data_IF_377067302769
#
_entry.id   IF_377067302769
#
_cell.length_a   1.000
_cell.length_b   1.000
_cell.length_c   1.000
_cell.angle_alpha   90.00
_cell.angle_beta   90.00
_cell.angle_gamma   90.00
#
_symmetry.space_group_name_H-M   'P 1'
#
loop_
_entity.id
_entity.type
_entity.pdbx_description
1 polymer ?
#
# COMPACT_ATOMS: atom_id res chain seq x y z
N UNK A 1 21.73 -39.87 -5.55
CA UNK A 1 21.31 -39.17 -3.97
C UNK A 1 21.70 -37.77 -4.26
N UNK A 2 20.87 -37.25 -4.13
CA UNK A 2 20.67 -35.58 -4.22
C UNK A 2 20.69 -35.46 -2.54
N UNK A 3 21.68 -34.17 -2.40
CA UNK A 3 21.42 -33.85 -1.16
C UNK A 3 21.26 -33.40 -0.29
N UNK A 4 20.76 -33.91 1.11
CA UNK A 4 19.99 -33.21 1.83
C UNK A 4 20.12 -31.73 1.92
N UNK A 5 18.97 -31.19 2.09
CA UNK A 5 18.82 -30.07 2.39
C UNK A 5 18.12 -29.29 3.77
N UNK A 6 18.83 -28.78 4.65
CA UNK A 6 18.56 -28.67 5.85
C UNK A 6 17.28 -27.33 6.40
N UNK A 7 16.69 -28.24 7.08
CA UNK A 7 15.39 -28.10 7.73
C UNK A 7 15.59 -26.73 8.72
N UNK A 8 15.49 -25.64 8.53
CA UNK A 8 15.55 -24.26 9.24
C UNK A 8 14.03 -24.00 9.92
N UNK A 9 13.77 -24.53 10.96
CA UNK A 9 12.74 -24.34 11.73
C UNK A 9 12.83 -23.99 12.51
N UNK A 10 12.02 -22.52 11.86
CA UNK A 10 11.87 -21.35 13.09
C UNK A 10 10.96 -21.75 13.99
N UNK A 11 11.23 -21.57 15.15
CA UNK A 11 10.64 -21.83 16.54
C UNK A 11 9.95 -20.40 16.66
N UNK A 12 8.69 -20.54 16.74
CA UNK A 12 7.90 -19.42 17.33
C UNK A 12 7.59 -20.10 18.50
N UNK A 13 8.39 -19.47 19.65
CA UNK A 13 8.44 -18.87 21.30
C UNK A 13 6.54 -19.04 21.68
N UNK A 14 5.93 -19.83 22.24
CA UNK A 14 4.91 -19.53 22.84
C UNK A 14 4.67 -18.90 24.11
N UNK A 15 4.33 -17.71 24.11
CA UNK A 15 4.04 -16.96 25.32
C UNK A 15 2.91 -17.05 25.80
N UNK A 16 2.35 -18.06 26.78
CA UNK A 16 1.09 -18.46 27.75
C UNK A 16 1.25 -18.02 29.18
N UNK A 17 -0.12 -17.44 29.10
CA UNK A 17 -0.33 -17.00 31.09
C UNK A 17 -0.13 -15.66 31.20
N UNK A 18 -1.02 -15.09 31.20
CA UNK A 18 -2.76 -15.66 33.04
C UNK A 18 -3.47 -14.18 32.51
N UNK A 19 -4.88 -14.69 32.48
CA UNK A 19 -5.53 -14.08 32.85
C UNK A 19 -6.26 -13.88 34.49
N UNK A 20 -6.72 -12.57 35.04
CA UNK A 20 -7.26 -12.74 36.43
C UNK A 20 -7.96 -11.67 36.60
N UNK A 21 -9.35 -11.85 36.96
CA UNK A 21 -10.41 -11.06 37.35
C UNK A 21 -10.57 -9.94 38.47
N UNK A 22 -11.61 -9.03 38.35
CA UNK A 22 -12.61 -8.88 39.54
C UNK A 22 -12.02 -7.51 40.12
N UNK A 23 -13.31 -6.77 40.39
CA UNK A 23 -13.56 -5.86 41.62
C UNK A 23 -12.69 -4.59 41.34
N UNK A 24 -13.41 -3.65 42.09
CA UNK A 24 -14.24 -2.46 42.42
C UNK A 24 -14.76 -2.08 43.59
N UNK A 25 -14.95 -0.55 43.00
CA UNK A 25 -15.75 1.14 44.17
C UNK A 25 -14.41 1.14 45.08
N UNK A 26 -14.10 2.05 45.46
CA UNK A 26 -14.49 2.96 47.04
C UNK A 26 -14.63 4.87 46.43
N UNK A 27 -15.69 4.75 47.18
CA UNK A 27 -16.04 6.45 47.39
C UNK A 27 -15.19 6.42 48.32
N UNK A 28 -14.64 7.86 49.01
CA UNK A 28 -14.13 8.88 49.63
C UNK A 28 -14.47 9.88 49.77
N UNK A 29 -15.18 10.63 50.82
CA UNK A 29 -15.52 12.19 50.72
C UNK A 29 -14.68 13.23 50.83
N UNK A 30 -14.61 14.37 50.64
CA UNK A 30 -14.50 15.83 51.50
C UNK A 30 -12.70 16.36 51.95
N UNK A 31 -12.45 17.46 51.70
CA UNK A 31 -13.02 18.65 51.97
C UNK A 31 -11.99 19.98 51.82
N UNK A 32 -13.08 20.85 51.33
CA UNK A 32 -12.59 22.45 51.97
C UNK A 32 -11.07 23.14 50.68
N UNK A 33 -12.03 24.91 49.66
CA UNK A 33 -10.89 24.97 49.36
C UNK A 33 -10.17 26.06 50.35
N UNK A 34 -9.26 27.51 49.69
CA UNK A 34 -9.90 28.48 49.41
C UNK A 34 -9.28 29.29 48.18
N UNK A 35 -10.06 30.11 47.66
CA UNK A 35 -10.11 30.99 46.11
C UNK A 35 -8.77 31.64 46.56
N UNK A 36 -8.44 32.11 45.32
CA UNK A 36 -7.65 33.67 44.84
C UNK A 36 -7.28 34.03 43.81
N UNK A 37 -8.62 35.08 43.29
CA UNK A 37 -8.16 36.39 42.20
C UNK A 37 -7.63 35.57 40.49
N UNK A 38 -8.26 36.54 39.69
CA UNK A 38 -8.12 36.57 38.40
C UNK A 38 -6.98 37.48 37.99
N UNK A 39 -6.29 37.40 37.34
CA UNK A 39 -5.75 38.30 36.63
C UNK A 39 -5.43 38.27 35.10
N UNK A 40 -6.28 38.58 34.17
CA UNK A 40 -6.47 38.93 32.84
C UNK A 40 -5.06 39.45 32.11
N UNK A 41 -4.62 38.56 31.37
CA UNK A 41 -3.20 38.57 30.40
C UNK A 41 -3.99 37.86 29.14
N UNK A 42 -3.49 38.97 28.15
CA UNK A 42 -3.91 38.75 26.57
C UNK A 42 -3.04 37.52 26.64
N UNK A 43 -3.23 36.17 25.44
CA UNK A 43 -2.21 35.67 24.55
C UNK A 43 -1.92 36.83 23.63
N UNK A 44 -0.48 36.74 23.84
CA UNK A 44 0.49 36.95 22.81
C UNK A 44 0.71 36.09 21.94
N UNK A 45 0.41 36.50 20.49
CA UNK A 45 0.59 35.71 19.11
C UNK A 45 1.35 34.98 19.42
N UNK A 46 1.78 33.64 19.89
CA UNK A 46 2.52 32.58 19.53
C UNK A 46 2.74 32.28 17.41
N UNK A 47 3.29 32.65 17.08
CA UNK A 47 3.89 32.60 16.11
C UNK A 47 3.74 31.02 16.00
N UNK A 48 2.91 30.48 15.16
CA UNK A 48 2.43 28.69 14.73
C UNK A 48 3.75 28.02 14.18
N UNK A 49 5.06 27.62 15.01
CA UNK A 49 5.73 26.94 14.51
C UNK A 49 5.20 26.00 12.98
N UNK A 50 6.19 25.42 12.03
CA UNK A 50 5.34 24.80 11.02
C UNK A 50 4.92 23.27 11.18
N UNK A 51 5.47 22.95 12.32
CA UNK A 51 5.37 21.05 12.91
C UNK A 51 3.70 20.59 13.07
N UNK A 52 2.63 21.62 13.04
CA UNK A 52 1.43 21.66 13.23
C UNK A 52 0.83 21.11 11.62
N UNK A 53 1.72 21.71 10.45
CA UNK A 53 1.25 21.42 8.82
C UNK A 53 1.49 20.06 8.43
N UNK A 54 2.77 19.87 8.67
CA UNK A 54 2.96 18.19 8.93
C UNK A 54 2.28 16.93 8.99
N UNK A 55 1.87 17.42 10.27
CA UNK A 55 0.61 16.45 11.22
C UNK A 55 -0.75 16.53 10.29
N UNK A 56 -1.06 17.11 9.70
CA UNK A 56 -2.25 17.24 8.93
C UNK A 56 -2.18 16.80 7.73
N UNK A 57 -1.04 16.75 6.71
CA UNK A 57 -0.92 16.03 5.45
C UNK A 57 -0.85 14.14 6.01
N UNK A 58 -0.05 14.25 6.87
CA UNK A 58 0.25 12.65 7.47
C UNK A 58 -1.19 12.15 8.05
N UNK A 59 -1.84 12.85 8.44
CA UNK A 59 -3.17 12.29 9.13
C UNK A 59 -3.87 11.69 8.23
N UNK A 60 -4.48 12.48 7.03
CA UNK A 60 -5.39 12.75 5.80
C UNK A 60 -4.42 11.69 5.01
N UNK A 61 -3.32 11.13 4.98
CA UNK A 61 -2.51 10.27 4.47
C UNK A 61 -3.19 8.96 4.74
N UNK A 62 -2.88 8.99 5.96
CA UNK A 62 -2.89 7.40 6.78
C UNK A 62 -4.30 7.42 6.82
N UNK A 63 -5.07 7.93 7.07
CA UNK A 63 -6.65 7.96 7.66
C UNK A 63 -7.33 7.23 5.61
N UNK A 64 -6.60 8.30 4.73
CA UNK A 64 -6.76 7.72 3.34
C UNK A 64 -6.52 6.06 2.54
N UNK A 65 -5.09 5.59 3.38
CA UNK A 65 -4.43 4.49 3.19
C UNK A 65 -5.95 3.37 3.99
N UNK A 66 -5.99 3.66 5.19
CA UNK A 66 -6.74 3.06 6.44
C UNK A 66 -8.07 3.11 5.66
N UNK A 67 -8.91 3.84 4.57
CA UNK A 67 -10.44 3.59 4.31
C UNK A 67 -9.80 2.67 2.78
N UNK A 68 -9.04 3.03 2.11
CA UNK A 68 -8.79 2.67 1.09
C UNK A 68 -8.52 0.73 1.49
N UNK A 69 -7.50 -0.01 2.27
CA UNK A 69 -7.52 -1.28 2.93
C UNK A 69 -9.22 -1.54 3.88
N UNK A 70 -9.28 -0.87 4.45
CA UNK A 70 -10.90 -1.47 4.66
C UNK A 70 -11.97 -1.42 3.36
N UNK A 71 -11.57 -0.88 2.54
CA UNK A 71 -12.36 -0.97 1.50
C UNK A 71 -12.55 -2.32 0.70
N UNK A 72 -10.67 -2.72 0.50
CA UNK A 72 -10.60 -3.84 -0.18
C UNK A 72 -10.65 -4.95 1.05
N UNK A 73 -11.04 -4.78 2.03
CA UNK A 73 -11.04 -5.94 2.54
C UNK A 73 -12.53 -6.72 2.56
N UNK A 74 -13.50 -5.70 2.50
CA UNK A 74 -14.88 -5.34 2.11
C UNK A 74 -14.88 -6.06 1.06
N UNK A 75 -14.17 -5.42 -0.38
CA UNK A 75 -14.49 -6.82 -1.52
C UNK A 75 -13.60 -7.90 -1.71
N UNK A 76 -12.70 -7.84 -0.94
CA UNK A 76 -12.11 -9.68 -0.89
C UNK A 76 -13.48 -10.08 0.11
N UNK A 77 -13.51 -9.94 1.43
CA UNK A 77 -14.49 -10.49 1.56
C UNK A 77 -15.88 -10.82 1.11
N UNK A 78 -16.04 -9.99 -0.05
CA UNK A 78 -17.14 -10.51 -0.74
C UNK A 78 -17.23 -11.93 -2.15
N UNK A 79 -15.83 -11.33 -2.63
CA UNK A 79 -15.22 -12.29 -3.47
C UNK A 79 -15.13 -13.79 -3.33
N UNK A 80 -14.55 -13.77 -1.81
CA UNK A 80 -14.55 -14.80 -0.98
C UNK A 80 -15.79 -15.62 -0.75
N UNK A 81 -16.84 -14.89 -1.20
CA UNK A 81 -18.08 -15.74 -0.45
C UNK A 81 -19.10 -15.62 -1.93
N UNK A 82 -18.20 -15.50 -3.34
CA UNK A 82 -19.05 -15.59 -4.58
C UNK A 82 -18.40 -16.91 -5.16
N UNK A 83 -19.70 -17.49 -5.52
CA UNK A 83 -18.94 -18.93 -6.54
C UNK A 83 -18.07 -18.52 -7.25
N UNK A 84 -16.74 -19.91 -7.75
CA UNK A 84 -15.94 -19.27 -8.29
C UNK A 84 -15.69 -18.86 -10.00
N UNK A 85 -17.29 -19.26 -10.36
CA UNK A 85 -17.99 -18.58 -11.56
C UNK A 85 -18.74 -17.59 -11.56
N UNK A 86 -18.57 -16.46 -10.48
CA UNK A 86 -19.63 -15.96 -10.68
C UNK A 86 -18.82 -14.42 -11.06
N UNK A 87 -19.79 -13.35 -11.91
CA UNK A 87 -18.79 -11.89 -12.34
C UNK A 87 -19.26 -11.46 -11.63
N UNK A 88 -19.44 -10.95 -10.47
CA UNK A 88 -20.21 -9.83 -9.59
C UNK A 88 -19.29 -9.00 -9.11
N UNK A 89 -18.03 -9.55 -8.95
CA UNK A 89 -17.04 -8.17 -8.61
C UNK A 89 -16.41 -9.05 -9.20
N UNK A 90 -15.70 -7.86 -10.15
CA UNK A 90 -14.12 -8.16 -11.11
C UNK A 90 -12.93 -7.05 -11.01
N UNK A 91 -11.76 -7.06 -11.76
CA UNK A 91 -10.62 -5.60 -11.88
C UNK A 91 -11.85 -5.22 -12.27
N UNK A 92 -12.55 -4.71 -12.75
CA UNK A 92 -13.74 -3.03 -12.98
C UNK A 92 -14.37 -2.76 -11.88
N UNK A 93 -15.01 -3.64 -10.65
CA UNK A 93 -14.85 -3.27 -9.78
C UNK A 93 -14.21 -2.98 -8.71
N UNK A 94 -13.00 -3.55 -8.78
CA UNK A 94 -11.83 -2.34 -8.20
C UNK A 94 -11.38 -1.77 -8.41
N UNK A 95 -11.22 -1.48 -9.87
CA UNK A 95 -10.52 0.09 -10.22
C UNK A 95 -11.78 1.49 -10.04
N UNK A 96 -12.75 0.88 -10.44
CA UNK A 96 -13.82 1.88 -9.82
C UNK A 96 -14.57 2.26 -8.92
N UNK A 97 -13.93 1.19 -7.62
CA UNK A 97 -13.77 1.71 -6.31
C UNK A 97 -13.05 2.75 -5.83
N UNK A 98 -11.28 2.06 -6.89
CA UNK A 98 -10.73 2.76 -6.25
C UNK A 98 -10.20 4.55 -6.81
N UNK A 99 -11.18 4.62 -8.31
CA UNK A 99 -11.48 6.20 -8.45
C UNK A 99 -11.60 6.67 -7.51
N UNK A 100 -12.34 6.07 -6.45
CA UNK A 100 -13.20 7.22 -5.10
C UNK A 100 -12.16 7.74 -4.31
N UNK A 101 -11.13 6.69 -4.41
CA UNK A 101 -9.93 7.17 -3.26
C UNK A 101 -9.00 8.73 -4.03
N UNK A 102 -9.16 9.10 -5.64
CA UNK A 102 -8.63 10.30 -6.14
C UNK A 102 -8.47 11.50 -5.50
N UNK A 103 -10.13 11.74 -4.56
CA UNK A 103 -10.52 13.15 -4.02
C UNK A 103 -9.51 13.28 -2.81
N UNK A 104 -9.06 12.49 -1.91
CA UNK A 104 -8.26 12.46 -0.93
C UNK A 104 -6.60 12.62 -1.91
N UNK A 105 -6.31 12.38 -2.85
CA UNK A 105 -5.02 12.38 -3.53
C UNK A 105 -5.08 13.98 -3.45
N UNK A 106 -6.11 14.48 -5.01
CA UNK A 106 -5.96 15.84 -4.92
C UNK A 106 -6.43 16.88 -3.78
N UNK A 107 -6.39 16.56 -2.80
CA UNK A 107 -6.66 17.26 -1.50
C UNK A 107 -4.90 17.09 -0.60
N UNK A 108 -4.59 16.29 -0.69
CA UNK A 108 -2.94 16.46 -0.73
C UNK A 108 -1.91 17.03 -1.41
N UNK A 109 -2.36 16.61 -2.71
CA UNK A 109 -1.67 17.41 -3.75
C UNK A 109 -1.76 19.02 -3.91
N UNK A 110 -3.01 20.12 -3.34
CA UNK A 110 -3.06 21.26 -2.88
C UNK A 110 -2.48 21.80 -2.00
N UNK A 111 -2.03 20.83 -0.78
CA UNK A 111 -1.55 20.84 0.87
C UNK A 111 0.21 21.56 0.53
N UNK A 112 0.72 22.35 0.84
CA UNK A 112 1.56 22.33 1.34
C UNK A 112 2.66 21.30 2.10
N UNK A 113 3.42 21.26 1.19
CA UNK A 113 4.37 19.89 1.43
C UNK A 113 3.93 18.11 1.14
N UNK A 114 2.52 18.26 0.52
CA UNK A 114 1.07 17.38 0.56
C UNK A 114 2.13 16.54 -1.03
N UNK A 115 2.80 16.79 -1.93
CA UNK A 115 2.92 16.35 -3.18
C UNK A 115 3.80 14.63 -3.13
N UNK A 116 4.67 14.65 -1.95
CA UNK A 116 4.95 13.09 -1.90
C UNK A 116 3.94 12.43 -1.17
N UNK A 117 2.64 13.29 -0.34
CA UNK A 117 2.26 12.18 -0.10
C UNK A 117 1.09 11.60 -1.14
N UNK A 118 0.81 12.53 -1.88
CA UNK A 118 -0.30 12.54 -2.72
C UNK A 118 0.51 11.43 -3.79
N UNK A 119 1.53 11.79 -4.13
CA UNK A 119 2.18 10.60 -5.24
C UNK A 119 1.83 9.29 -4.75
N UNK A 120 2.62 9.26 -3.12
CA UNK A 120 2.34 7.70 -2.59
C UNK A 120 1.25 6.98 -2.39
N UNK A 121 -0.01 8.57 -1.86
CA UNK A 121 -1.25 7.63 -1.63
C UNK A 121 -1.63 7.05 -3.17
N UNK A 122 -1.45 8.07 -4.75
CA UNK A 122 -2.09 7.25 -5.81
C UNK A 122 -1.59 6.46 -6.63
N UNK A 123 -0.16 6.39 -5.78
CA UNK A 123 0.77 4.43 -6.11
C UNK A 123 -0.36 3.46 -5.56
N UNK A 124 -0.75 3.19 -4.07
CA UNK A 124 -1.01 2.69 -3.40
C UNK A 124 -2.87 2.39 -3.88
N UNK A 125 -3.43 3.56 -4.30
CA UNK A 125 -4.86 3.46 -4.79
C UNK A 125 -4.32 2.52 -6.24
N UNK A 126 -3.25 2.78 -7.20
CA UNK A 126 -2.82 2.08 -7.87
C UNK A 126 -2.74 0.75 -7.75
N UNK A 127 -2.02 0.72 -6.93
CA UNK A 127 -1.73 -1.14 -5.93
C UNK A 127 -3.67 -1.73 -5.62
N UNK A 128 -4.19 -0.96 -5.33
CA UNK A 128 -5.43 -1.44 -4.77
C UNK A 128 -6.44 -1.20 -6.13
N UNK A 129 -5.81 -0.95 -7.39
CA UNK A 129 -7.14 -0.96 -8.26
C UNK A 129 -7.24 -2.13 -8.78
N UNK A 130 -6.50 -3.01 -8.86
CA UNK A 130 -6.76 -4.54 -9.47
C UNK A 130 -7.62 -5.60 -8.11
N UNK A 131 -8.15 -6.66 -8.41
CA UNK A 131 -8.13 -7.96 -7.82
C UNK A 131 -6.84 -8.76 -7.64
N UNK A 132 -6.68 -9.53 -7.04
CA UNK A 132 -5.65 -10.78 -6.81
C UNK A 132 -6.40 -12.06 -8.02
N UNK A 133 -5.52 -11.57 -9.32
CA UNK A 133 -6.10 -12.12 -10.37
C UNK A 133 -5.91 -14.09 -9.94
N UNK A 134 -5.26 -14.54 -9.33
CA UNK A 134 -4.61 -15.44 -9.07
C UNK A 134 -6.02 -16.50 -8.20
N UNK A 135 -6.76 -15.92 -7.19
CA UNK A 135 -8.16 -16.04 -7.00
C UNK A 135 -9.43 -16.31 -7.54
N UNK A 136 -9.21 -14.80 -8.81
CA UNK A 136 -10.39 -15.08 -9.68
C UNK A 136 -9.86 -15.03 -10.95
N UNK A 137 -8.77 -15.95 -11.75
CA UNK A 137 -8.67 -15.79 -12.68
C UNK A 137 -9.23 -15.92 -13.55
N UNK A 138 -10.74 -17.07 -13.66
CA UNK A 138 -12.07 -16.73 -14.25
C UNK A 138 -11.90 -15.64 -15.23
N UNK A 139 -12.10 -14.30 -14.20
CA UNK A 139 -12.97 -12.91 -13.67
C UNK A 139 -11.60 -12.10 -14.27
N UNK A 140 -10.27 -12.53 -13.76
CA UNK A 140 -9.77 -11.29 -14.64
C UNK A 140 -9.54 -11.28 -16.27
N UNK A 141 -9.37 -10.15 -16.69
CA UNK A 141 -9.89 -9.44 -18.26
C UNK A 141 -11.16 -9.37 -18.06
N UNK A 142 -12.39 -9.60 -17.40
CA UNK A 142 -13.66 -9.21 -17.79
C UNK A 142 -14.20 -7.77 -17.21
N UNK A 143 -14.28 -7.09 -18.16
CA UNK A 143 -15.08 -5.66 -17.94
C UNK A 143 -14.43 -4.61 -18.65
N UNK A 144 -14.43 -3.47 -18.40
CA UNK A 144 -13.95 -2.21 -19.19
C UNK A 144 -13.49 -1.35 -17.55
N UNK A 145 -12.19 -1.90 -17.16
CA UNK A 145 -11.33 -1.83 -16.54
C UNK A 145 -10.15 -0.52 -17.20
N UNK A 146 -10.69 -0.40 -18.43
CA UNK A 146 -9.45 0.70 -19.16
C UNK A 146 -9.69 1.80 -18.82
N UNK A 147 -10.84 2.41 -18.62
CA UNK A 147 -11.02 3.77 -18.38
C UNK A 147 -10.82 4.01 -17.06
N UNK A 148 -11.01 3.38 -16.04
CA UNK A 148 -11.09 3.49 -14.73
C UNK A 148 -9.25 3.87 -14.71
N UNK A 149 -8.33 2.66 -15.03
CA UNK A 149 -6.82 2.65 -15.58
C UNK A 149 -6.16 4.11 -15.93
N UNK A 150 -6.86 4.56 -16.97
CA UNK A 150 -6.80 5.83 -17.82
C UNK A 150 -7.33 6.92 -17.39
N UNK A 151 -7.93 7.03 -16.60
CA UNK A 151 -8.49 8.06 -15.32
C UNK A 151 -6.93 8.22 -14.23
N UNK A 152 -6.85 6.68 -13.91
CA UNK A 152 -6.09 6.56 -12.43
C UNK A 152 -4.20 7.12 -12.81
N UNK A 153 -4.26 6.38 -14.44
CA UNK A 153 -2.59 7.13 -14.87
C UNK A 153 -2.76 8.64 -14.94
N UNK A 154 -3.80 9.29 -15.65
CA UNK A 154 -3.20 10.53 -15.85
C UNK A 154 -3.71 11.35 -14.81
N UNK A 155 -4.07 11.14 -13.50
CA UNK A 155 -3.65 11.80 -12.31
C UNK A 155 -2.47 11.51 -11.82
N UNK A 156 -1.68 10.25 -11.97
CA UNK A 156 -0.46 10.14 -11.39
C UNK A 156 0.87 10.34 -12.35
N UNK A 157 0.34 10.55 -13.79
CA UNK A 157 1.23 11.55 -14.96
C UNK A 157 1.56 12.71 -14.44
N UNK A 158 0.34 13.39 -13.67
CA UNK A 158 0.19 14.97 -13.15
C UNK A 158 1.52 14.98 -12.17
N UNK A 159 1.00 13.85 -11.32
CA UNK A 159 2.17 13.85 -9.80
C UNK A 159 3.47 13.82 -10.43
N UNK A 160 3.84 12.59 -11.27
CA UNK A 160 5.35 12.46 -11.87
C UNK A 160 5.92 13.81 -12.00
N UNK A 161 5.05 14.50 -13.36
CA UNK A 161 5.70 15.48 -13.90
C UNK A 161 6.01 16.79 -12.46
N UNK A 162 5.16 16.79 -11.86
CA UNK A 162 4.69 18.29 -10.43
C UNK A 162 6.11 16.96 -9.85
N UNK A 163 6.22 16.33 -9.25
CA UNK A 163 7.48 15.80 -8.20
C UNK A 163 8.66 15.69 -8.58
N UNK A 164 8.75 15.69 -10.23
CA UNK A 164 10.19 15.35 -11.04
C UNK A 164 10.82 17.32 -10.67
N UNK A 165 9.67 18.16 -10.71
CA UNK A 165 9.84 19.71 -10.57
C UNK A 165 10.90 20.09 -9.53
N UNK A 166 10.64 19.21 -8.46
CA UNK A 166 10.86 19.59 -6.63
C UNK A 166 11.91 19.22 -6.66
N UNK A 167 12.22 17.57 -6.54
CA UNK A 167 13.73 17.34 -6.21
C UNK A 167 13.80 16.01 -7.47
N UNK A 168 14.72 16.16 -8.05
CA UNK A 168 16.04 14.97 -8.83
C UNK A 168 15.85 14.17 -8.52
N UNK A 169 15.22 12.51 -8.73
CA UNK A 169 15.37 11.12 -8.20
C UNK A 169 17.37 11.03 -7.91
N UNK A 170 17.63 10.77 -7.00
CA UNK A 170 18.89 10.37 -6.64
C UNK A 170 18.91 8.83 -6.75
N UNK A 171 19.55 8.47 -7.40
CA UNK A 171 19.39 7.00 -8.34
C UNK A 171 20.25 6.32 -6.97
N UNK A 172 19.89 4.92 -6.78
CA UNK A 172 20.45 4.09 -5.63
C UNK A 172 20.52 3.02 -6.34
N UNK A 173 21.90 2.21 -6.21
CA UNK A 173 22.43 0.91 -6.83
C UNK A 173 21.77 -0.24 -6.55
N UNK A 174 21.32 -0.52 -5.66
CA UNK A 174 20.17 -0.84 -4.30
C UNK A 174 19.29 -0.55 -3.97
N UNK A 175 18.04 -1.00 -4.66
CA UNK A 175 16.86 -0.72 -3.97
C UNK A 175 16.51 -1.59 -2.61
N UNK A 176 15.47 -1.38 -1.77
CA UNK A 176 15.09 -2.46 -0.40
C UNK A 176 14.52 -3.03 -1.09
N UNK A 177 14.49 -4.54 -0.90
CA UNK A 177 13.89 -5.86 -1.32
C UNK A 177 12.52 -5.53 -0.39
N UNK A 178 11.66 -6.03 -1.75
CA UNK A 178 10.41 -5.50 -1.85
C UNK A 178 9.99 -7.00 -1.76
N UNK A 179 8.93 -7.90 -0.82
CA UNK A 179 8.71 -9.02 -0.99
C UNK A 179 7.85 -9.35 -2.37
N UNK A 180 8.31 -10.71 -3.22
CA UNK A 180 7.96 -11.44 -4.21
C UNK A 180 6.27 -11.24 -4.29
N UNK A 181 5.62 -11.53 -5.29
CA UNK A 181 4.00 -11.74 -5.00
C UNK A 181 3.85 -13.08 -4.76
N UNK A 182 2.90 -13.58 -3.34
CA UNK A 182 2.70 -14.87 -2.98
C UNK A 182 2.37 -15.64 -4.39
N UNK A 183 3.10 -16.88 -3.79
CA UNK A 183 2.35 -17.98 -4.70
C UNK A 183 2.28 -18.98 -4.03
N UNK A 184 1.61 -20.57 -4.25
CA UNK A 184 0.87 -21.41 -3.56
C UNK A 184 2.32 -22.10 -2.88
N UNK A 185 3.19 -21.92 -3.45
CA UNK A 185 4.58 -22.63 -3.26
C UNK A 185 5.11 -22.06 -1.79
N UNK A 186 4.50 -20.49 -1.41
CA UNK A 186 5.02 -19.77 0.05
C UNK A 186 3.91 -20.17 0.90
N UNK A 187 3.03 -21.07 0.70
CA UNK A 187 1.98 -21.39 1.58
C UNK A 187 2.23 -22.78 2.95
N UNK A 188 2.66 -22.10 4.28
CA UNK A 188 2.72 -22.53 5.46
C UNK A 188 1.96 -23.84 5.93
N UNK A 189 1.12 -24.92 5.04
CA UNK A 189 0.38 -25.30 5.53
C UNK A 189 0.23 -27.02 5.76
N UNK A 190 1.92 -27.14 5.62
CA UNK A 190 2.15 -28.87 6.03
C UNK A 190 2.14 -29.81 4.96
N UNK A 191 2.80 -30.88 4.88
CA UNK A 191 2.61 -31.30 3.63
C UNK A 191 0.96 -32.26 3.46
N UNK A 192 0.57 -32.42 2.46
CA UNK A 192 -0.83 -32.83 2.05
C UNK A 192 -0.54 -34.68 2.18
N UNK A 193 -1.76 -34.98 2.63
CA UNK A 193 -2.02 -36.82 3.08
C UNK A 193 -2.04 -36.79 1.99
N UNK A 194 -3.17 -36.33 0.92
CA UNK A 194 -3.44 -36.77 -0.36
C UNK A 194 -2.95 -36.45 -1.61
N UNK A 195 -1.97 -35.33 -1.09
CA UNK A 195 -1.59 -34.48 -2.31
C UNK A 195 -1.82 -33.25 -2.74
N UNK A 196 -3.33 -32.52 -2.57
CA UNK A 196 -4.08 -31.48 -2.10
C UNK A 196 -4.27 -30.98 -1.25
N UNK A 197 -4.55 -29.64 -0.96
CA UNK A 197 -4.96 -29.09 0.24
C UNK A 197 -6.65 -29.20 0.63
N UNK A 198 -6.72 -29.30 2.34
CA UNK A 198 -8.37 -29.79 2.77
C UNK A 198 -8.85 -28.23 2.79
N UNK A 199 -10.47 -28.67 2.76
CA UNK A 199 -10.76 -27.01 2.97
C UNK A 199 -10.38 -25.85 4.21
N UNK A 200 -10.30 -26.68 5.02
CA UNK A 200 -9.64 -25.80 6.02
C UNK A 200 -8.47 -25.12 5.96
N UNK A 201 -7.26 -26.08 5.12
CA UNK A 201 -5.76 -25.49 4.64
C UNK A 201 -6.51 -24.58 3.30
N UNK A 202 -7.20 -24.60 2.87
CA UNK A 202 -7.24 -23.64 1.30
C UNK A 202 -7.60 -22.37 2.29
N UNK A 203 -8.38 -22.43 3.14
CA UNK A 203 -8.82 -21.19 4.23
C UNK A 203 -7.48 -20.41 5.19
N UNK A 204 -6.50 -21.05 5.15
CA UNK A 204 -5.17 -20.95 5.95
C UNK A 204 -4.37 -20.22 4.74
N UNK A 205 -4.51 -20.85 3.48
CA UNK A 205 -3.10 -20.53 2.87
C UNK A 205 -3.66 -19.09 2.36
N UNK A 206 -5.33 -19.26 1.47
CA UNK A 206 -5.96 -17.78 1.35
C UNK A 206 -5.91 -16.61 2.58
N UNK A 207 -5.90 -16.93 3.84
CA UNK A 207 -5.54 -15.82 4.80
C UNK A 207 -4.17 -15.67 4.97
N UNK A 208 -2.97 -16.67 4.69
CA UNK A 208 -1.97 -16.33 4.54
C UNK A 208 -1.21 -14.95 3.33
N UNK A 209 -1.94 -15.61 2.70
CA UNK A 209 -2.07 -15.13 0.82
C UNK A 209 -2.36 -13.31 1.13
N UNK A 210 -3.35 -12.87 1.98
CA UNK A 210 -4.23 -11.62 1.93
C UNK A 210 -3.48 -11.03 2.50
N UNK A 211 -3.15 -11.75 4.32
CA UNK A 211 -1.20 -10.93 4.80
C UNK A 211 0.02 -10.80 4.38
N UNK A 212 0.02 -11.27 3.26
CA UNK A 212 1.41 -11.67 2.50
C UNK A 212 1.19 -10.43 1.44
N UNK A 213 0.07 -10.33 0.59
CA UNK A 213 0.37 -8.96 -0.21
C UNK A 213 -0.45 -7.72 0.20
N UNK A 214 -1.01 -7.75 1.72
CA UNK A 214 -0.90 -6.56 2.36
C UNK A 214 0.19 -6.05 3.12
N UNK A 215 1.56 -7.15 3.43
CA UNK A 215 2.35 -6.67 3.76
C UNK A 215 3.29 -6.05 2.63
N UNK A 216 2.88 -6.97 1.82
CA UNK A 216 3.76 -6.41 0.54
C UNK A 216 3.86 -5.32 -0.13
N UNK A 217 2.50 -4.52 0.02
CA UNK A 217 1.98 -3.25 -0.11
C UNK A 217 2.46 -2.53 0.69
N UNK A 218 2.34 -2.26 1.56
CA UNK A 218 2.77 -1.20 3.04
C UNK A 218 4.32 -1.26 2.53
N UNK A 219 5.63 -2.60 2.39
CA UNK A 219 6.82 -2.02 1.77
C UNK A 219 7.20 -1.44 0.61
N UNK A 220 6.12 -1.70 -0.39
CA UNK A 220 6.24 -0.93 -1.84
C UNK A 220 6.04 0.68 -1.27
N UNK A 221 5.21 1.02 -0.20
CA UNK A 221 4.79 1.92 0.10
C UNK A 221 6.47 2.76 0.76
N UNK A 222 6.46 2.03 1.79
CA UNK A 222 7.93 2.30 2.99
C UNK A 222 8.79 2.46 1.46
N UNK A 223 9.19 1.62 0.54
CA UNK A 223 10.47 1.77 -0.07
C UNK A 223 10.37 2.91 -0.78
N UNK A 224 8.83 3.55 -1.23
CA UNK A 224 8.89 5.01 -2.14
C UNK A 224 9.23 6.16 -1.08
N UNK A 225 8.98 5.64 0.21
CA UNK A 225 9.53 7.07 0.81
C UNK A 225 10.79 7.17 1.28
N UNK A 226 11.42 5.91 1.73
CA UNK A 226 12.54 6.01 2.15
C UNK A 226 13.91 6.05 1.07
N UNK A 227 13.76 5.60 -0.21
CA UNK A 227 14.60 6.00 -1.31
C UNK A 227 14.42 7.23 -1.63
N UNK A 228 15.56 7.76 -2.17
CA UNK A 228 15.56 9.27 -2.98
C UNK A 228 15.20 8.99 -3.99
N UNK A 229 15.23 7.54 -5.14
CA UNK A 229 15.00 7.17 -5.99
C UNK A 229 13.78 6.35 -6.24
N UNK A 230 12.90 7.32 -6.21
CA UNK A 230 11.42 7.43 -6.09
C UNK A 230 10.80 7.00 -7.78
N UNK A 231 11.77 7.28 -8.44
CA UNK A 231 11.15 6.74 -9.49
C UNK A 231 11.43 5.94 -10.56
N UNK A 232 12.67 4.89 -9.90
CA UNK A 232 13.02 3.50 -10.17
C UNK A 232 12.33 3.14 -9.42
N UNK A 233 11.89 2.85 -7.90
CA UNK A 233 10.90 2.41 -7.28
C UNK A 233 9.69 2.35 -7.47
N UNK A 234 8.61 3.39 -8.54
CA UNK A 234 7.52 3.14 -8.80
C UNK A 234 7.95 3.00 -10.23
N UNK A 235 8.63 3.17 -10.73
CA UNK A 235 8.91 1.81 -12.34
C UNK A 235 8.38 0.73 -11.94
N UNK A 236 9.23 0.06 -11.03
CA UNK A 236 9.43 -1.37 -11.10
C UNK A 236 7.96 -2.19 -10.37
N UNK A 237 7.35 -1.08 -9.40
CA UNK A 237 6.56 -1.56 -8.67
C UNK A 237 4.64 -1.60 -9.95
N UNK A 238 5.06 -0.79 -10.56
CA UNK A 238 3.93 -0.79 -11.81
C UNK A 238 4.23 -1.23 -12.98
N UNK A 239 5.54 -1.88 -13.13
CA UNK A 239 5.67 -2.86 -13.74
C UNK A 239 5.53 -4.27 -14.09
N UNK A 240 5.94 -4.61 -12.89
CA UNK A 240 5.76 -6.01 -11.82
C UNK A 240 3.73 -6.06 -11.65
N UNK A 241 3.16 -5.30 -11.48
CA UNK A 241 1.85 -4.88 -12.01
C UNK A 241 1.54 -5.27 -13.16
N UNK A 242 1.74 -4.72 -14.08
CA UNK A 242 0.99 -4.59 -15.08
C UNK A 242 1.81 -6.16 -15.62
N UNK A 243 2.45 -6.82 -15.91
CA UNK A 243 2.63 -8.10 -16.24
C UNK A 243 2.38 -9.03 -15.97
N UNK A 244 1.90 -9.16 -14.68
CA UNK A 244 0.97 -9.73 -13.27
C UNK A 244 -0.20 -9.43 -14.43
N UNK A 245 -0.93 -8.26 -14.15
CA UNK A 245 -2.14 -8.41 -15.31
C UNK A 245 -2.36 -8.87 -16.61
N UNK A 246 -1.36 -8.81 -16.88
CA UNK A 246 -1.50 -9.15 -18.86
C UNK A 246 -1.33 -10.63 -18.99
N UNK A 247 -0.74 -11.13 -17.77
CA UNK A 247 -1.18 -12.94 -17.72
C UNK A 247 -2.38 -13.47 -17.19
N UNK A 248 -3.04 -12.62 -16.98
CA UNK A 248 -4.54 -12.69 -16.94
C UNK A 248 -5.45 -12.05 -17.97
N UNK A 249 -5.13 -11.34 -18.76
CA UNK A 249 -5.59 -10.76 -20.34
C UNK A 249 -6.18 -9.44 -19.75
N UNK A 250 -5.93 -8.74 -19.05
CA UNK A 250 -5.93 -7.43 -18.09
C UNK A 250 -4.58 -6.44 -18.94
N UNK A 251 -5.24 -5.67 -19.93
CA UNK A 251 -3.72 -4.94 -20.89
C UNK A 251 -4.33 -3.50 -20.15
N UNK A 252 -3.43 -2.69 -20.89
CA UNK A 252 -3.10 -0.86 -20.71
C UNK A 252 -3.54 -0.16 -19.15
N UNK A 253 -2.73 -1.05 -18.49
CA UNK A 253 -2.50 -1.06 -17.44
C UNK A 253 -1.66 0.26 -16.82
N UNK A 254 -1.61 1.37 -16.61
CA UNK A 254 -0.87 2.77 -16.59
C UNK A 254 0.20 3.12 -17.37
N UNK A 255 0.16 2.75 -18.51
CA UNK A 255 0.81 2.93 -20.01
C UNK A 255 1.21 4.21 -19.86
N UNK A 256 1.04 5.22 -19.52
CA UNK A 256 1.72 7.07 -19.43
C UNK A 256 2.62 7.15 -18.82
N UNK A 257 1.90 6.69 -17.38
CA UNK A 257 2.89 6.88 -16.34
C UNK A 257 3.98 5.32 -15.93
N UNK A 258 3.99 4.57 -16.59
CA UNK A 258 5.21 3.63 -17.14
C UNK A 258 6.48 4.33 -18.26
N UNK A 259 5.28 4.67 -19.04
CA UNK A 259 6.94 5.16 -20.47
C UNK A 259 7.09 6.43 -19.55
N UNK A 260 6.54 7.50 -18.59
CA UNK A 260 7.05 8.61 -18.01
C UNK A 260 7.78 8.67 -16.72
N UNK A 261 8.26 7.41 -16.32
CA UNK A 261 9.35 7.20 -15.60
C UNK A 261 9.90 6.30 -16.26
N UNK A 262 9.79 5.64 -17.08
CA UNK A 262 10.96 4.76 -17.87
C UNK A 262 11.85 5.88 -18.80
N UNK A 263 11.13 6.88 -18.68
CA UNK A 263 12.12 8.20 -19.39
C UNK A 263 13.01 8.99 -18.33
N UNK A 264 11.77 9.22 -17.29
CA UNK A 264 12.80 9.49 -16.13
C UNK A 264 14.16 9.03 -15.42
N UNK A 265 14.23 7.52 -15.65
CA UNK A 265 15.33 6.53 -15.57
C UNK A 265 16.39 6.25 -16.19
N UNK A 266 15.65 6.81 -17.66
CA UNK A 266 16.99 6.53 -18.86
C UNK A 266 17.67 7.90 -18.78
N UNK A 267 17.32 9.12 -18.95
CA UNK A 267 17.91 10.69 -18.64
C UNK A 267 18.37 10.78 -17.76
N UNK A 268 18.38 10.05 -16.47
CA UNK A 268 19.80 10.01 -15.80
C UNK A 268 20.56 9.31 -16.36
N UNK A 269 20.77 8.17 -16.79
CA UNK A 269 21.83 7.07 -17.26
C UNK A 269 22.97 8.07 -18.19
N UNK A 270 21.92 8.87 -18.86
CA UNK A 270 22.67 9.99 -19.98
C UNK A 270 23.30 10.72 -18.98
N UNK A 271 22.92 11.29 -18.06
CA UNK A 271 23.88 12.30 -17.32
C UNK A 271 25.19 12.29 -16.30
N UNK A 272 24.81 10.51 -16.00
CA UNK A 272 26.33 10.12 -14.98
C UNK A 272 27.06 9.27 -16.20
N UNK A 273 27.10 9.43 -17.34
CA UNK A 273 27.65 8.39 -18.32
C UNK A 273 28.80 10.01 -19.02
N UNK A 274 28.12 11.21 -19.04
CA UNK A 274 28.86 12.23 -19.22
C UNK A 274 30.16 12.85 -18.68
N UNK A 275 29.58 12.73 -16.82
CA UNK A 275 30.82 13.12 -16.34
C UNK A 275 32.36 12.58 -15.76
N UNK A 276 32.12 11.58 -17.09
CA UNK A 276 33.83 11.00 -16.75
C UNK A 276 34.63 11.25 -17.72
N UNK A 277 34.00 12.15 -18.67
CA UNK A 277 35.30 13.04 -19.70
C UNK A 277 35.12 14.20 -20.14
N UNK A 278 35.73 14.63 -18.52
CA UNK A 278 36.51 16.17 -18.40
C UNK A 278 37.55 15.89 -18.01
#
# INVERSE_FOLDING_TARGET
MPPERAVTKRQYSAVDVKSDAGSSASEGTARAAPKRKTSTTKPTVTKKSPAAKGSTVNKLYKDSVKAIEAHLKILDGKVRKMSPNSRAISTDTYAQTSLKHLKPVKELEKMDGGLVAAFNLAMYVADASHTDCDTTSKMSGYGDSEAPFAELDEQLLDLIEKRNTQLPATRQDKLPAVPKRWTRADADVGVFKTGRPNKQQYGQMERQKLEWEKDRREKRGERRVIVDDWAAAALQDLEEERDYLEQYGVEKYFPKSIARLTELSKSEDMLTAGGDAA
#
